data_IF_816754428536
#
_entry.id   IF_816754428536
#
_cell.length_a   1.000
_cell.length_b   1.000
_cell.length_c   1.000
_cell.angle_alpha   90.00
_cell.angle_beta   90.00
_cell.angle_gamma   90.00
#
_symmetry.space_group_name_H-M   'P 1'
#
loop_
_entity.id
_entity.type
_entity.pdbx_description
1 polymer ?
#
# COMPACT_ATOMS: atom_id res chain seq x y z
N UNK A 1 16.84 23.59 33.56
CA UNK A 1 17.78 22.45 32.20
C UNK A 1 18.51 23.47 31.80
N UNK A 2 18.21 24.49 31.27
CA UNK A 2 18.74 25.89 30.75
C UNK A 2 19.74 26.47 31.47
N UNK A 3 19.98 27.01 32.74
CA UNK A 3 20.76 26.77 33.95
C UNK A 3 21.93 26.06 34.32
N UNK A 4 21.29 24.48 33.79
CA UNK A 4 22.68 23.32 34.09
C UNK A 4 23.15 23.79 33.12
N UNK A 5 22.74 23.68 32.04
CA UNK A 5 23.42 23.49 31.00
C UNK A 5 24.25 24.84 30.72
N UNK A 6 23.95 25.62 30.97
CA UNK A 6 24.89 27.25 31.65
C UNK A 6 26.37 26.82 32.18
N UNK A 7 25.86 26.41 33.40
CA UNK A 7 26.75 25.81 34.94
C UNK A 7 27.75 25.00 33.99
N UNK A 8 27.49 23.84 33.58
CA UNK A 8 28.25 22.96 33.04
C UNK A 8 29.43 23.34 31.63
N UNK A 9 28.96 24.30 30.88
CA UNK A 9 29.82 25.37 30.35
C UNK A 9 30.55 26.57 30.75
N UNK A 10 30.22 26.65 32.02
CA UNK A 10 30.92 27.46 32.69
C UNK A 10 32.06 27.10 33.49
N UNK A 11 31.67 25.99 33.76
CA UNK A 11 32.31 25.26 35.10
C UNK A 11 34.09 24.94 34.39
N UNK A 12 33.79 24.72 33.25
CA UNK A 12 35.45 23.90 33.16
C UNK A 12 35.64 24.20 31.31
N UNK A 13 37.70 24.11 31.19
CA UNK A 13 37.88 23.20 30.00
C UNK A 13 37.15 22.43 29.23
N UNK A 14 35.89 21.89 29.30
CA UNK A 14 35.01 20.93 28.79
C UNK A 14 33.99 21.53 28.09
N UNK A 15 34.24 23.14 27.55
CA UNK A 15 33.24 23.51 26.46
C UNK A 15 33.64 23.07 25.45
N UNK A 16 35.04 22.86 24.98
CA UNK A 16 35.03 21.79 23.83
C UNK A 16 35.24 20.29 23.84
N UNK A 17 34.84 19.81 24.73
CA UNK A 17 33.58 18.40 24.63
C UNK A 17 32.28 18.27 24.79
N UNK A 18 32.07 19.49 25.56
CA UNK A 18 30.56 19.73 25.07
C UNK A 18 29.74 19.98 23.40
N UNK A 19 30.65 21.04 23.27
CA UNK A 19 30.67 21.45 21.73
C UNK A 19 30.65 20.48 20.98
N UNK A 20 31.89 19.54 20.91
CA UNK A 20 32.47 17.90 20.54
C UNK A 20 31.38 16.94 20.29
N UNK A 21 30.39 16.83 21.79
CA UNK A 21 29.46 16.24 22.20
C UNK A 21 28.09 16.55 21.27
N UNK A 22 28.03 18.01 20.85
CA UNK A 22 26.61 18.40 20.11
C UNK A 22 26.63 17.61 18.57
N UNK A 23 28.57 18.07 18.41
CA UNK A 23 28.71 17.92 16.97
C UNK A 23 28.33 16.41 16.54
N UNK A 24 29.20 15.62 17.17
CA UNK A 24 28.73 13.79 17.07
C UNK A 24 27.41 13.90 17.44
N UNK A 25 26.25 14.36 18.05
CA UNK A 25 24.72 14.10 17.87
C UNK A 25 24.44 14.67 16.44
N UNK A 26 24.53 15.81 16.00
CA UNK A 26 24.27 16.04 15.27
C UNK A 26 24.35 15.51 13.47
N UNK A 27 25.88 14.82 13.53
CA UNK A 27 26.58 14.49 12.23
C UNK A 27 25.61 12.70 12.73
N UNK A 28 25.83 12.15 13.87
CA UNK A 28 25.50 11.18 14.07
C UNK A 28 23.71 10.51 13.56
N UNK A 29 23.29 11.77 14.22
CA UNK A 29 21.49 11.88 13.36
C UNK A 29 21.18 12.49 11.93
N UNK A 30 22.17 12.81 11.42
CA UNK A 30 22.11 13.07 9.93
C UNK A 30 22.32 11.86 8.96
N UNK A 31 23.52 10.79 9.95
CA UNK A 31 24.08 9.90 8.81
C UNK A 31 22.77 8.52 9.13
N UNK A 32 22.71 8.43 10.43
CA UNK A 32 20.98 7.57 10.88
C UNK A 32 19.68 8.05 9.93
N UNK A 33 19.46 9.13 9.38
CA UNK A 33 18.52 10.06 8.82
C UNK A 33 19.25 9.98 7.21
N UNK A 34 19.94 9.91 6.38
CA UNK A 34 20.69 9.59 5.33
C UNK A 34 20.22 8.03 5.01
N UNK A 35 20.82 7.10 5.81
CA UNK A 35 20.59 5.91 5.72
C UNK A 35 19.65 5.42 5.77
N UNK A 36 18.61 6.12 6.45
CA UNK A 36 17.04 5.39 6.34
C UNK A 36 16.58 5.86 5.03
N UNK A 37 16.86 7.28 4.84
CA UNK A 37 16.29 7.58 3.50
C UNK A 37 16.38 6.82 2.22
N UNK A 38 17.84 6.34 1.79
CA UNK A 38 18.49 5.20 1.10
C UNK A 38 17.51 3.79 1.20
N UNK A 39 17.92 3.39 2.79
CA UNK A 39 16.90 2.03 3.03
C UNK A 39 15.61 1.85 3.41
N UNK A 40 14.73 2.78 3.28
CA UNK A 40 13.21 2.73 3.55
C UNK A 40 12.67 3.54 1.98
N UNK A 41 13.75 3.71 1.34
CA UNK A 41 13.13 4.31 -0.21
C UNK A 41 11.45 3.03 -0.37
N UNK A 42 10.35 3.74 -0.48
CA UNK A 42 9.60 2.96 -1.60
C UNK A 42 9.85 2.78 -2.73
N UNK A 43 9.10 1.32 -3.01
CA UNK A 43 9.66 0.74 -4.75
C UNK A 43 8.83 1.87 -5.66
N UNK A 44 9.74 1.67 -6.83
CA UNK A 44 8.45 2.58 -8.36
C UNK A 44 6.99 1.53 -8.32
N UNK A 45 5.93 2.23 -8.00
CA UNK A 45 4.78 1.86 -8.62
C UNK A 45 4.44 1.64 -10.41
N UNK A 46 5.67 2.22 -11.16
CA UNK A 46 5.17 2.64 -12.39
C UNK A 46 5.30 1.07 -13.42
N UNK A 47 4.30 0.77 -14.08
CA UNK A 47 3.98 -0.95 -14.02
C UNK A 47 3.07 -1.44 -14.05
N UNK A 48 2.69 -2.71 -14.43
CA UNK A 48 1.81 -3.64 -14.33
C UNK A 48 1.60 -4.34 -12.99
N UNK A 49 0.64 -4.37 -12.07
CA UNK A 49 0.63 -4.91 -10.80
C UNK A 49 -0.59 -5.60 -11.11
N UNK A 50 -1.00 -7.18 -9.89
CA UNK A 50 -2.14 -7.51 -9.71
C UNK A 50 -2.20 -7.97 -8.33
N UNK A 51 -3.77 -7.47 -8.07
CA UNK A 51 -4.75 -7.31 -6.71
C UNK A 51 -5.47 -8.44 -6.87
N UNK A 52 -5.26 -9.19 -5.48
CA UNK A 52 -6.29 -10.18 -5.71
C UNK A 52 -6.43 -10.22 -4.04
N UNK A 53 -7.88 -10.10 -4.65
CA UNK A 53 -9.25 -10.13 -2.75
C UNK A 53 -9.76 -11.04 -2.60
N UNK A 54 -9.82 -11.50 -1.12
CA UNK A 54 -10.52 -12.62 -0.68
C UNK A 54 -11.47 -12.16 0.23
N UNK A 55 -12.38 -12.39 -0.47
CA UNK A 55 -13.78 -12.31 0.74
C UNK A 55 -14.02 -12.78 1.59
N UNK A 56 -13.51 -12.17 2.69
CA UNK A 56 -13.87 -13.42 4.09
C UNK A 56 -15.72 -13.05 4.83
N UNK A 57 -15.62 -11.58 4.72
CA UNK A 57 -17.36 -11.14 5.51
C UNK A 57 -17.96 -10.35 4.27
N UNK A 58 -19.26 -10.66 4.46
CA UNK A 58 -20.42 -9.72 3.48
C UNK A 58 -21.80 -10.18 3.93
N UNK A 59 -21.91 -9.00 3.63
CA UNK A 59 -23.55 -8.61 3.52
C UNK A 59 -24.79 -9.17 3.17
N UNK A 60 -24.07 -10.14 1.81
CA UNK A 60 -24.28 -11.17 0.83
C UNK A 60 -23.40 -12.75 1.37
N UNK A 61 -24.22 -13.80 1.98
CA UNK A 61 -23.41 -14.72 2.53
C UNK A 61 -22.76 -15.96 0.93
N UNK A 62 -22.80 -15.29 -0.35
CA UNK A 62 -22.46 -16.45 -1.42
C UNK A 62 -21.20 -15.84 -1.95
N UNK A 63 -20.78 -13.95 -1.65
CA UNK A 63 -19.33 -13.64 -1.71
C UNK A 63 -18.36 -14.24 -0.76
N UNK A 64 -18.38 -15.02 0.51
CA UNK A 64 -17.52 -15.39 1.62
C UNK A 64 -16.94 -16.14 0.79
N UNK A 65 -15.46 -16.25 0.64
CA UNK A 65 -14.58 -17.22 0.08
C UNK A 65 -14.20 -16.37 -1.50
N UNK A 66 -15.56 -16.03 -2.00
CA UNK A 66 -15.40 -15.62 -3.38
C UNK A 66 -13.63 -14.33 -3.62
N UNK A 67 -12.40 -15.07 -4.34
CA UNK A 67 -11.43 -14.72 -4.50
C UNK A 67 -11.71 -13.60 -5.90
N UNK A 68 -11.65 -12.49 -5.92
CA UNK A 68 -11.16 -11.15 -7.65
C UNK A 68 -10.16 -11.00 -7.59
N UNK A 69 -9.39 -10.93 -8.69
CA UNK A 69 -8.22 -11.14 -9.06
C UNK A 69 -8.49 -9.53 -10.25
N UNK A 70 -7.64 -8.90 -10.01
CA UNK A 70 -7.54 -8.08 -10.90
C UNK A 70 -5.76 -7.47 -11.66
N UNK A 71 -5.90 -6.58 -12.54
CA UNK A 71 -4.53 -6.18 -13.22
C UNK A 71 -4.93 -4.68 -13.06
N UNK A 72 -3.84 -4.02 -12.51
CA UNK A 72 -3.48 -2.81 -12.35
C UNK A 72 -2.33 -1.96 -13.29
N UNK A 73 -2.60 -1.13 -13.83
CA UNK A 73 -1.47 -0.35 -15.20
C UNK A 73 -1.22 1.10 -13.77
N UNK A 74 -0.22 1.38 -13.13
CA UNK A 74 0.02 2.48 -12.81
C UNK A 74 1.08 3.22 -13.06
N UNK A 75 0.90 4.31 -12.98
CA UNK A 75 2.20 5.27 -12.90
C UNK A 75 2.51 6.25 -11.80
N UNK A 76 3.60 6.37 -11.51
CA UNK A 76 3.91 7.46 -10.80
C UNK A 76 3.09 8.89 -11.00
N UNK A 77 2.54 9.83 -9.90
CA UNK A 77 2.77 10.73 -9.84
C UNK A 77 3.39 11.44 -9.33
N UNK A 78 4.01 10.91 -7.70
CA UNK A 78 4.72 11.55 -6.95
C UNK A 78 5.92 10.65 -6.44
N UNK A 79 6.70 11.12 -5.63
CA UNK A 79 7.39 9.87 -4.68
C UNK A 79 6.34 9.41 -3.43
N UNK A 80 5.22 9.24 -3.51
CA UNK A 80 4.40 8.81 -2.33
C UNK A 80 2.99 8.92 -3.23
N UNK A 81 2.35 9.29 -4.47
CA UNK A 81 1.58 8.69 -4.68
C UNK A 81 1.87 8.12 -6.26
N UNK A 82 0.57 7.05 -6.85
CA UNK A 82 0.61 6.43 -7.91
C UNK A 82 -1.15 6.60 -8.33
N UNK A 83 -0.96 7.06 -9.61
CA UNK A 83 -2.58 6.81 -9.72
C UNK A 83 -2.67 6.01 -11.44
N UNK A 84 -3.31 5.23 -11.72
CA UNK A 84 -3.97 4.32 -13.06
C UNK A 84 -5.04 3.97 -13.20
N UNK A 85 -4.99 2.62 -14.00
CA UNK A 85 -6.72 2.04 -13.91
C UNK A 85 -6.40 0.50 -14.00
N UNK A 86 -7.80 0.08 -13.35
CA UNK A 86 -7.76 -1.39 -13.02
C UNK A 86 -9.03 -2.19 -13.60
N UNK A 87 -8.26 -3.34 -13.60
CA UNK A 87 -9.71 -4.07 -14.44
C UNK A 87 -9.63 -5.52 -13.93
N UNK A 88 -10.64 -5.84 -14.26
CA UNK A 88 -11.16 -7.70 -13.22
C UNK A 88 -10.64 -8.17 -14.16
N UNK A 89 -10.30 -9.74 -13.93
CA UNK A 89 -9.55 -10.43 -14.85
C UNK A 89 -10.08 -12.06 -14.80
N UNK A 90 -10.44 -12.14 -13.36
CA UNK A 90 -11.26 -13.34 -13.07
C UNK A 90 -11.46 -13.31 -11.69
N UNK A 91 -12.50 -14.23 -11.64
CA UNK A 91 -12.73 -14.62 -10.35
C UNK A 91 -12.62 -16.40 -9.94
N UNK A 92 -12.54 -16.55 -8.53
CA UNK A 92 -12.02 -17.92 -8.22
C UNK A 92 -13.21 -18.03 -6.99
N UNK A 93 -14.57 -19.33 -7.89
CA UNK A 93 -15.81 -19.23 -6.46
C UNK A 93 -15.11 -19.96 -6.09
N UNK A 94 -15.95 -20.17 -4.72
CA UNK A 94 -15.53 -21.11 -3.60
C UNK A 94 -15.82 -22.44 -3.71
N UNK A 95 -16.09 -22.98 -4.79
CA UNK A 95 -16.01 -24.31 -5.05
C UNK A 95 -15.11 -24.71 -6.43
N UNK A 96 -14.09 -23.50 -6.02
CA UNK A 96 -12.60 -23.70 -7.22
C UNK A 96 -13.01 -23.33 -8.63
N UNK A 97 -14.34 -23.16 -8.85
CA UNK A 97 -14.58 -22.72 -10.51
C UNK A 97 -13.81 -21.45 -10.69
N UNK A 98 -13.39 -21.16 -11.78
CA UNK A 98 -12.61 -20.01 -12.04
C UNK A 98 -14.05 -19.12 -13.44
N UNK A 99 -14.04 -17.99 -12.53
CA UNK A 99 -14.89 -17.07 -14.00
C UNK A 99 -14.16 -16.08 -14.83
N UNK A 100 -13.69 -16.66 -15.77
CA UNK A 100 -12.48 -15.41 -16.34
C UNK A 100 -13.40 -14.13 -17.18
N UNK A 101 -12.78 -13.12 -16.99
CA UNK A 101 -13.59 -12.27 -17.55
C UNK A 101 -12.64 -11.50 -19.45
N UNK A 102 -12.96 -11.07 -20.14
CA UNK A 102 -12.81 -11.13 -21.28
C UNK A 102 -13.26 -10.01 -21.76
N UNK A 103 -12.02 -8.70 -22.71
CA UNK A 103 -12.78 -7.68 -23.54
C UNK A 103 -13.99 -7.27 -22.89
N UNK A 104 -15.00 -6.53 -22.94
CA UNK A 104 -16.47 -6.12 -22.66
C UNK A 104 -16.41 -6.41 -21.37
N UNK A 105 -16.38 -7.65 -21.06
CA UNK A 105 -17.20 -8.66 -19.97
C UNK A 105 -16.32 -8.06 -18.98
N UNK A 106 -14.65 -7.28 -18.67
CA UNK A 106 -14.08 -6.91 -17.79
C UNK A 106 -14.79 -5.58 -16.82
N UNK A 107 -14.67 -5.83 -15.51
CA UNK A 107 -15.22 -4.67 -14.98
C UNK A 107 -14.01 -3.94 -15.13
N UNK A 108 -14.03 -2.34 -15.26
CA UNK A 108 -12.90 -1.42 -15.23
C UNK A 108 -13.11 -0.29 -14.43
N UNK A 109 -11.94 0.42 -13.93
CA UNK A 109 -11.98 1.22 -13.34
C UNK A 109 -10.63 2.44 -12.81
N UNK A 110 -11.12 3.04 -12.02
CA UNK A 110 -10.03 3.81 -11.54
C UNK A 110 -8.99 3.45 -10.32
N UNK A 111 -7.84 3.56 -10.42
CA UNK A 111 -6.79 3.14 -9.22
C UNK A 111 -6.44 4.24 -8.66
N UNK A 112 -5.88 4.84 -7.01
CA UNK A 112 -5.34 5.97 -6.77
C UNK A 112 -4.28 5.17 -5.56
N UNK A 113 -3.19 5.47 -5.54
CA UNK A 113 -2.24 4.30 -4.58
C UNK A 113 -1.78 5.63 -3.90
N UNK A 114 -1.62 5.40 -2.81
CA UNK A 114 -0.38 6.65 -1.55
C UNK A 114 -0.16 5.71 -0.32
N UNK A 115 1.40 6.41 -0.30
CA UNK A 115 2.59 6.08 0.39
C UNK A 115 2.57 6.31 1.51
N UNK A 116 2.16 6.09 2.94
CA UNK A 116 1.93 6.63 3.68
C UNK A 116 3.57 6.41 4.65
N UNK A 117 4.14 7.66 4.90
CA UNK A 117 5.74 6.98 5.45
C UNK A 117 5.78 7.04 6.76
N UNK A 118 6.40 6.14 7.56
CA UNK A 118 6.59 5.98 8.85
C UNK A 118 8.24 6.40 9.46
N UNK A 119 8.59 7.34 10.03
CA UNK A 119 9.71 7.36 10.58
C UNK A 119 10.24 5.94 11.51
N UNK A 120 9.09 5.50 12.62
CA UNK A 120 9.96 4.06 13.52
C UNK A 120 9.25 2.74 12.90
N UNK A 121 7.98 2.73 11.82
CA UNK A 121 7.68 1.71 11.38
C UNK A 121 7.68 1.50 9.55
N UNK A 122 7.51 0.19 9.15
CA UNK A 122 7.37 0.62 8.01
C UNK A 122 6.39 1.26 7.47
N UNK A 123 6.39 2.12 5.83
CA UNK A 123 5.97 2.45 5.18
C UNK A 123 4.83 1.65 4.51
N UNK A 124 3.69 2.23 4.49
CA UNK A 124 2.25 1.50 4.16
C UNK A 124 1.58 2.22 2.64
N UNK A 125 1.37 1.24 2.12
CA UNK A 125 0.46 1.29 0.75
C UNK A 125 -1.20 1.34 1.25
N UNK A 126 -1.92 2.61 0.83
CA UNK A 126 -3.55 2.34 0.69
C UNK A 126 -3.84 2.87 -0.72
N UNK A 127 -4.89 1.80 -1.26
CA UNK A 127 -4.78 2.29 -2.49
C UNK A 127 -6.82 1.99 -2.26
N UNK A 128 -7.20 3.84 -3.15
CA UNK A 128 -8.54 3.69 -3.45
C UNK A 128 -9.29 3.28 -4.69
N UNK A 129 -10.16 2.39 -4.75
CA UNK A 129 -10.18 2.05 -6.34
C UNK A 129 -12.03 2.20 -6.74
N UNK A 130 -11.92 2.46 -7.75
CA UNK A 130 -13.69 3.42 -8.14
C UNK A 130 -13.86 2.17 -9.49
N UNK A 131 -14.49 1.37 -9.70
CA UNK A 131 -15.08 0.64 -10.28
C UNK A 131 -16.31 1.16 -10.76
N UNK A 132 -16.21 1.05 -12.28
CA UNK A 132 -17.46 1.86 -13.06
C UNK A 132 -18.75 1.28 -13.24
N UNK A 133 -18.58 -0.31 -12.99
CA UNK A 133 -19.82 -1.13 -13.08
C UNK A 133 -20.05 -1.42 -14.77
N UNK A 134 -21.05 -1.73 -15.60
CA UNK A 134 -21.71 -1.96 -16.53
C UNK A 134 -22.84 -1.29 -17.19
N UNK A 135 -22.42 -0.91 -17.99
CA UNK A 135 -23.53 -0.26 -19.18
C UNK A 135 -24.94 -0.95 -19.20
N UNK A 136 -24.69 -2.10 -19.44
CA UNK A 136 -26.11 -2.80 -19.07
C UNK A 136 -26.97 -3.48 -17.58
N UNK A 137 -26.15 -2.37 -16.33
CA UNK A 137 -26.42 -2.46 -15.34
C UNK A 137 -26.81 -3.68 -14.05
N UNK A 138 -25.93 -5.01 -14.89
CA UNK A 138 -25.50 -6.36 -14.21
C UNK A 138 -24.27 -6.19 -13.37
N UNK A 139 -23.39 -5.30 -13.35
CA UNK A 139 -22.20 -4.79 -12.43
C UNK A 139 -22.48 -3.46 -12.15
N UNK A 140 -22.94 -3.52 -10.82
CA UNK A 140 -23.13 -1.48 -10.08
C UNK A 140 -21.90 -0.88 -10.21
N UNK A 141 -21.55 0.20 -9.86
CA UNK A 141 -20.49 1.21 -9.24
C UNK A 141 -20.26 0.55 -7.99
N UNK A 142 -18.87 0.91 -7.91
CA UNK A 142 -18.38 -0.09 -6.49
C UNK A 142 -17.16 0.96 -6.22
N UNK A 143 -16.95 1.65 -4.83
CA UNK A 143 -15.58 1.82 -4.04
C UNK A 143 -15.34 0.50 -3.59
N UNK A 144 -13.42 0.55 -3.56
CA UNK A 144 -12.90 -0.47 -3.17
C UNK A 144 -11.35 0.14 -2.59
N UNK A 145 -11.66 -0.14 -0.92
CA UNK A 145 -10.14 0.53 -0.06
C UNK A 145 -9.64 -0.71 0.13
N UNK A 146 -8.31 -0.58 -0.40
CA UNK A 146 -7.73 -1.63 0.25
C UNK A 146 -5.61 -1.10 1.35
N UNK A 147 -5.73 -1.53 2.60
CA UNK A 147 -4.80 -1.30 3.23
C UNK A 147 -3.71 -2.20 3.30
N UNK A 148 -2.49 -2.23 2.53
CA UNK A 148 -1.08 -3.15 2.74
C UNK A 148 -0.34 -2.99 3.54
N UNK A 149 0.18 -3.51 4.53
CA UNK A 149 0.93 -3.41 5.48
C UNK A 149 2.23 -3.06 4.96
N UNK A 150 2.66 -2.99 3.85
CA UNK A 150 4.35 -2.37 3.31
C UNK A 150 4.29 -1.58 1.77
N UNK A 151 4.57 -0.95 2.07
CA UNK A 151 4.88 -0.25 0.63
C UNK A 151 5.96 -1.35 -0.19
N UNK A 152 5.74 -2.12 -0.64
CA UNK A 152 6.47 -3.06 -0.82
C UNK A 152 5.79 -3.89 -2.84
N UNK A 153 6.74 -4.24 -3.56
CA UNK A 153 6.10 -4.45 -4.90
C UNK A 153 5.15 -5.81 -4.47
N UNK A 154 6.17 -6.65 -3.31
CA UNK A 154 4.95 -7.77 -2.82
C UNK A 154 4.44 -7.55 -1.29
N UNK A 155 2.71 -7.23 -1.05
CA UNK A 155 2.53 -6.65 -0.15
C UNK A 155 1.22 -7.68 0.33
N UNK A 156 0.71 -8.06 1.34
CA UNK A 156 -0.31 -8.10 1.98
C UNK A 156 -1.64 -7.37 2.38
N UNK A 157 -2.35 -7.09 2.68
CA UNK A 157 -3.46 -6.44 3.46
C UNK A 157 -4.52 -6.92 3.52
N UNK A 158 -5.55 -6.14 3.93
CA UNK A 158 -7.44 -6.05 3.67
C UNK A 158 -7.65 -5.16 2.92
N UNK A 159 -8.84 -5.18 2.35
CA UNK A 159 -9.77 -4.57 1.96
C UNK A 159 -11.33 -4.49 2.56
N UNK A 160 -11.72 -3.45 2.06
CA UNK A 160 -12.91 -2.80 1.96
C UNK A 160 -13.74 -2.60 0.84
N UNK A 161 -15.07 -3.05 0.71
CA UNK A 161 -15.53 -2.85 -0.81
C UNK A 161 -17.08 -2.42 -0.15
N UNK A 162 -17.79 -1.53 -0.81
CA UNK A 162 -18.77 -0.84 -0.79
C UNK A 162 -20.10 -2.23 -1.09
N UNK A 163 -19.30 -2.44 -2.65
CA UNK A 163 -20.13 -4.29 -2.91
C UNK A 163 -20.37 -5.43 -1.86
N UNK A 164 -21.93 -5.49 -1.84
CA UNK A 164 -21.74 -6.32 -0.75
C UNK A 164 -21.73 -5.96 0.62
N UNK A 165 -20.84 -4.98 1.19
CA UNK A 165 -20.50 -4.35 1.88
C UNK A 165 -19.47 -5.61 2.63
N UNK A 166 -18.98 -6.04 1.56
CA UNK A 166 -17.40 -7.09 1.79
C UNK A 166 -16.53 -6.54 2.45
N UNK A 167 -15.45 -7.26 3.40
CA UNK A 167 -14.16 -7.22 3.42
C UNK A 167 -13.09 -8.20 3.44
N UNK A 168 -11.99 -8.31 3.77
CA UNK A 168 -11.21 -9.36 3.96
C UNK A 168 -9.70 -9.29 3.75
N UNK A 169 -9.18 -10.44 2.78
CA UNK A 169 -7.73 -9.89 2.53
C UNK A 169 -7.62 -9.52 1.06
N UNK A 170 -6.36 -8.49 1.36
CA UNK A 170 -5.59 -8.57 0.00
C UNK A 170 -4.22 -8.81 -0.42
N UNK A 171 -4.20 -9.38 -1.58
CA UNK A 171 -2.72 -9.56 -1.92
C UNK A 171 -2.01 -8.92 -3.09
N UNK A 172 -1.32 -7.80 -3.02
CA UNK A 172 -0.60 -7.10 -4.12
C UNK A 172 0.91 -7.85 -4.75
N UNK A 173 1.11 -7.79 -5.95
CA UNK A 173 2.52 -8.41 -6.72
C UNK A 173 2.27 -7.72 -7.72
N UNK A 174 3.61 -8.18 -8.39
CA UNK A 174 4.17 -7.57 -9.62
C UNK A 174 4.28 -8.86 -11.08
N UNK A 175 3.80 -9.76 -10.03
CA UNK A 175 3.93 -11.12 -11.11
C UNK A 175 2.17 -11.42 -10.76
N UNK A 176 1.66 -12.30 -11.69
CA UNK A 176 0.48 -12.70 -12.31
C UNK A 176 0.40 -13.71 -10.96
N UNK A 177 -0.53 -13.85 -10.56
CA UNK A 177 -1.39 -15.02 -9.50
C UNK A 177 -1.11 -16.03 -10.46
N UNK A 178 -0.39 -17.30 -10.12
CA UNK A 178 0.15 -18.64 -10.86
C UNK A 178 -0.65 -19.45 -9.70
N UNK A 179 -1.81 -20.18 -10.28
CA UNK A 179 -2.87 -21.26 -9.42
C UNK A 179 -1.65 -21.98 -8.98
N UNK A 180 -1.42 -22.60 -7.85
CA UNK A 180 -1.59 -23.62 -7.11
C UNK A 180 -2.07 -25.26 -7.90
N UNK A 181 -1.36 -25.72 -8.90
CA UNK A 181 -1.82 -26.84 -9.25
C UNK A 181 -1.98 -28.18 -8.13
#
# INVERSE_FOLDING_TARGET
MMELIKQFALTSSNLGSLVAGLLVFLISGLVVFIIKDFLKKPPSLSGVFYLKITTEKSSKKDYEGLSSVFVLTLINETATKAIGKIEKIYDIENNGFRRVYTGKDRNTGDVILTIERYYLAFNKMNMHISLKGDANGAQRPSSLVVALNRAKLKSNGVFTTTAADASGLAIFQDEIFQDKK
#
